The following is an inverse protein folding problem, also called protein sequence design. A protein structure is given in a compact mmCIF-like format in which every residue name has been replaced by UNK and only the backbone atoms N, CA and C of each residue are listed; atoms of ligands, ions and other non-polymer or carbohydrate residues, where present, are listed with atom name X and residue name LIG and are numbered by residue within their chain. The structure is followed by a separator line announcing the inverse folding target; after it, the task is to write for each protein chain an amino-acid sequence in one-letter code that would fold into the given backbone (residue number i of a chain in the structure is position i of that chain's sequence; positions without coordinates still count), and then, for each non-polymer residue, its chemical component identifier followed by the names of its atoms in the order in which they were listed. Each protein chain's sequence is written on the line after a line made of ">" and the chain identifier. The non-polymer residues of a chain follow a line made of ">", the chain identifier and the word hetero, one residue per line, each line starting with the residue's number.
data_IF_404685349044
#
_entry.id   IF_404685349044
#
_cell.length_a   1.000
_cell.length_b   1.000
_cell.length_c   1.000
_cell.angle_alpha   90.00
_cell.angle_beta   90.00
_cell.angle_gamma   90.00
#
_symmetry.space_group_name_H-M   'P 1'
#
loop_
_entity.id
_entity.type
_entity.pdbx_description
1 polymer ?
#
# COMPACT_ATOMS: atom_id res chain seq x y z
N UNK A 1 24.15 -10.01 -4.57
CA UNK A 1 23.37 -9.21 -4.02
C UNK A 1 22.22 -9.64 -4.05
N UNK A 2 21.65 -9.80 -2.55
CA UNK A 2 20.10 -9.88 -1.95
C UNK A 2 19.38 -9.27 -2.77
N UNK A 3 17.62 -9.67 -2.64
CA UNK A 3 16.90 -8.53 -2.99
C UNK A 3 16.76 -7.46 -2.56
N UNK A 4 16.81 -7.12 -1.18
CA UNK A 4 16.34 -6.25 -0.48
C UNK A 4 17.70 -5.07 -0.77
N UNK A 5 18.99 -5.81 -1.07
CA UNK A 5 20.48 -4.46 -2.12
C UNK A 5 19.51 -4.07 -3.27
N UNK A 6 19.14 -5.27 -4.24
CA UNK A 6 18.65 -4.47 -5.59
C UNK A 6 17.27 -4.16 -5.39
N UNK A 7 15.97 -4.30 -4.46
CA UNK A 7 15.61 -3.19 -3.88
C UNK A 7 15.83 -1.66 -3.91
N UNK A 8 16.60 -2.06 -2.76
CA UNK A 8 17.62 -0.57 -2.16
C UNK A 8 18.16 -0.09 -3.82
N UNK A 9 18.69 -0.31 -4.86
CA UNK A 9 19.40 0.16 -5.71
C UNK A 9 18.33 0.56 -7.02
N UNK A 10 17.32 0.07 -7.07
CA UNK A 10 16.32 0.35 -7.58
C UNK A 10 15.74 2.00 -7.51
N UNK A 11 15.33 1.78 -5.93
CA UNK A 11 14.38 3.11 -5.77
C UNK A 11 15.38 3.99 -5.03
N UNK A 12 16.78 4.17 -5.28
CA UNK A 12 17.89 4.98 -5.35
C UNK A 12 18.26 6.11 -6.56
N UNK A 13 17.75 5.20 -7.90
CA UNK A 13 17.72 5.97 -8.94
C UNK A 13 17.27 7.18 -8.68
N UNK A 14 17.43 8.08 -9.47
CA UNK A 14 17.01 9.38 -9.62
C UNK A 14 15.20 9.34 -10.35
N UNK A 15 15.13 9.01 -11.05
CA UNK A 15 14.14 8.96 -12.03
C UNK A 15 12.77 8.12 -11.00
N UNK A 16 13.03 7.12 -9.84
CA UNK A 16 12.40 6.73 -9.21
C UNK A 16 12.07 8.10 -8.18
N UNK A 17 13.07 8.33 -7.22
CA UNK A 17 13.11 8.77 -6.21
C UNK A 17 12.44 10.05 -6.16
N UNK A 18 12.55 10.96 -7.13
CA UNK A 18 12.28 12.01 -7.32
C UNK A 18 10.31 12.48 -7.02
N UNK A 19 9.99 11.38 -7.43
CA UNK A 19 7.86 11.15 -6.87
C UNK A 19 7.76 11.83 -8.21
N UNK A 20 8.49 12.52 -9.34
CA UNK A 20 7.47 13.32 -10.69
C UNK A 20 6.66 12.47 -11.54
N UNK A 21 6.61 11.04 -11.29
CA UNK A 21 5.79 10.13 -11.74
C UNK A 21 4.33 10.37 -11.26
N UNK A 22 4.21 10.80 -9.48
CA UNK A 22 2.96 11.12 -8.96
C UNK A 22 3.08 12.32 -8.39
N UNK A 23 3.64 13.08 -9.22
CA UNK A 23 3.22 14.44 -8.97
C UNK A 23 1.54 14.92 -9.58
N UNK A 24 0.89 15.45 -8.01
CA UNK A 24 -0.64 15.70 -8.40
C UNK A 24 -0.84 17.18 -9.21
N UNK A 25 0.17 17.39 -9.25
CA UNK A 25 -0.27 18.64 -10.64
C UNK A 25 -0.84 17.99 -11.73
N UNK A 26 -0.52 17.21 -11.83
CA UNK A 26 -1.25 16.38 -12.72
C UNK A 26 -2.86 15.60 -12.73
N UNK A 27 -3.78 15.92 -13.39
CA UNK A 27 -5.21 15.53 -13.18
C UNK A 27 -5.44 13.76 -12.80
N UNK A 28 -4.78 13.17 -13.52
CA UNK A 28 -4.71 11.37 -13.88
C UNK A 28 -4.44 10.99 -12.12
N UNK A 29 -3.23 11.73 -11.84
CA UNK A 29 -2.44 11.13 -10.24
C UNK A 29 -3.68 11.71 -9.67
N UNK A 30 -4.38 12.74 -10.13
CA UNK A 30 -5.09 13.18 -8.39
C UNK A 30 -6.59 12.07 -8.72
N UNK A 31 -7.13 12.09 -9.70
CA UNK A 31 -8.15 11.16 -10.21
C UNK A 31 -7.75 9.79 -9.25
N UNK A 32 -6.42 9.17 -9.44
CA UNK A 32 -5.94 7.78 -9.15
C UNK A 32 -6.38 8.03 -7.52
N UNK A 33 -5.52 8.91 -7.12
CA UNK A 33 -5.05 8.83 -5.39
C UNK A 33 -7.03 9.25 -4.92
N UNK A 34 -7.95 9.94 -5.57
CA UNK A 34 -9.34 10.18 -4.97
C UNK A 34 -9.51 8.76 -4.79
N UNK A 35 -10.18 8.21 -6.14
CA UNK A 35 -10.84 6.68 -6.21
C UNK A 35 -10.52 5.98 -5.11
N UNK A 36 -8.73 5.90 -4.84
CA UNK A 36 -8.56 5.10 -3.90
C UNK A 36 -8.33 5.10 -2.68
N UNK A 37 -8.48 6.73 -2.11
CA UNK A 37 -8.94 6.94 -0.94
C UNK A 37 -10.14 7.02 -0.85
N UNK A 38 -11.49 7.72 -1.77
CA UNK A 38 -12.70 7.06 -1.46
C UNK A 38 -13.42 5.62 -1.26
N UNK A 39 -12.83 4.41 -1.78
CA UNK A 39 -12.61 3.31 -1.89
C UNK A 39 -12.23 2.84 -0.68
N UNK A 40 -10.96 2.80 -0.17
CA UNK A 40 -10.52 2.70 1.68
C UNK A 40 -11.70 3.56 2.19
N UNK A 41 -11.84 4.49 2.16
CA UNK A 41 -12.94 5.64 3.17
C UNK A 41 -14.27 4.74 3.33
N UNK A 42 -14.91 4.36 2.27
CA UNK A 42 -15.93 3.43 2.27
C UNK A 42 -15.80 2.46 2.82
N UNK A 43 -14.50 1.42 2.87
CA UNK A 43 -14.48 0.25 3.49
C UNK A 43 -14.39 0.03 4.89
N UNK A 44 -13.70 1.37 5.35
CA UNK A 44 -13.99 1.45 6.83
C UNK A 44 -14.48 2.11 7.84
N UNK A 45 -15.58 3.10 6.80
CA UNK A 45 -16.91 3.58 6.75
C UNK A 45 -18.12 2.07 7.45
N UNK A 46 -18.05 1.28 6.48
CA UNK A 46 -18.54 -0.13 6.26
C UNK A 46 -18.16 -1.40 7.75
N UNK A 47 -16.66 -0.73 8.10
CA UNK A 47 -16.54 -1.56 9.39
C UNK A 47 -16.90 -0.68 10.61
N UNK A 48 -17.21 0.75 10.66
CA UNK A 48 -17.61 1.05 11.81
C UNK A 48 -16.18 1.34 12.07
N UNK A 49 -15.11 1.60 11.49
CA UNK A 49 -13.64 2.24 12.22
C UNK A 49 -13.57 3.44 11.71
N UNK A 50 -14.64 4.46 11.22
CA UNK A 50 -13.70 6.13 11.54
C UNK A 50 -15.12 6.54 12.13
N UNK A 51 -14.17 7.57 13.22
CA UNK A 51 -13.32 7.84 13.00
C UNK A 51 -12.04 6.97 13.95
N UNK A 52 -10.66 6.79 13.35
CA UNK A 52 -9.77 5.86 13.62
C UNK A 52 -9.57 5.44 14.92
N UNK A 53 -9.31 6.52 15.48
CA UNK A 53 -9.17 7.12 17.17
C UNK A 53 -7.76 6.38 17.51
N UNK A 54 -7.62 5.30 18.85
CA UNK A 54 -6.58 4.79 19.23
C UNK A 54 -6.16 3.56 18.37
N UNK A 55 -6.79 3.28 16.85
CA UNK A 55 -6.41 2.34 16.38
C UNK A 55 -4.76 2.17 16.11
N UNK A 56 -3.72 1.23 16.03
CA UNK A 56 -2.57 1.36 15.82
C UNK A 56 -3.13 1.23 14.28
N UNK A 57 -1.67 1.73 13.51
CA UNK A 57 -1.75 1.82 12.40
C UNK A 57 -0.51 1.38 11.58
N UNK A 58 0.11 0.76 10.73
CA UNK A 58 1.55 0.29 10.45
C UNK A 58 1.58 0.43 9.00
N UNK A 59 2.35 0.87 8.39
CA UNK A 59 2.55 1.48 6.92
C UNK A 59 3.63 0.78 6.71
N UNK A 60 3.74 -0.37 5.55
CA UNK A 60 5.41 -1.48 5.45
C UNK A 60 5.43 -0.96 4.15
N UNK A 61 6.87 -0.54 3.68
CA UNK A 61 6.60 0.30 2.54
C UNK A 61 6.67 1.94 2.17
N UNK A 62 6.36 2.35 3.75
CA UNK A 62 5.54 3.47 3.84
C UNK A 62 6.44 4.99 2.85
N UNK A 63 7.55 4.46 2.44
CA UNK A 63 8.12 5.73 1.55
C UNK A 63 7.94 7.13 2.42
N UNK A 64 7.65 8.03 1.75
CA UNK A 64 7.41 9.58 2.22
C UNK A 64 6.37 9.67 3.13
N UNK A 65 5.95 8.73 3.36
CA UNK A 65 5.08 9.08 4.86
C UNK A 65 3.58 9.40 4.58
N UNK A 66 3.41 10.00 3.25
CA UNK A 66 1.79 10.56 2.64
C UNK A 66 0.85 10.13 3.25
N UNK A 67 0.81 8.27 3.06
CA UNK A 67 -0.97 7.70 3.26
C UNK A 67 -0.65 7.88 4.77
N UNK A 68 -0.09 7.76 5.92
CA UNK A 68 0.13 8.06 6.88
C UNK A 68 -0.14 9.42 7.46
N UNK A 69 -0.52 10.40 6.84
CA UNK A 69 -0.76 11.30 7.27
C UNK A 69 -2.08 11.80 6.78
N UNK A 70 -2.79 10.51 5.52
CA UNK A 70 -4.12 11.01 5.29
C UNK A 70 -4.68 10.17 6.37
N UNK A 71 -4.18 9.13 7.10
CA UNK A 71 -4.83 8.27 7.65
C UNK A 71 -5.03 9.02 9.60
N UNK A 72 -3.96 9.79 9.65
CA UNK A 72 -4.11 11.06 10.43
C UNK A 72 -5.61 12.25 10.20
N UNK A 73 -5.52 12.38 9.16
CA UNK A 73 -6.60 12.98 8.78
C UNK A 73 -8.12 12.31 9.23
N UNK A 74 -8.10 10.92 8.84
CA UNK A 74 -9.15 10.12 9.54
C UNK A 74 -9.48 10.08 10.73
N UNK A 75 -8.51 10.64 11.47
CA UNK A 75 -8.44 10.46 13.06
C UNK A 75 -7.67 9.39 13.46
N UNK A 76 -6.47 8.74 13.28
CA UNK A 76 -5.60 7.77 14.04
C UNK A 76 -4.61 8.56 14.39
N UNK A 77 -4.62 8.57 15.79
CA UNK A 77 -3.44 8.97 16.52
C UNK A 77 -2.04 8.23 16.74
N UNK A 78 -2.32 6.81 16.40
CA UNK A 78 -0.68 5.78 16.37
C UNK A 78 -0.93 5.42 15.19
N UNK A 79 0.39 5.92 14.57
CA UNK A 79 0.96 5.63 13.13
C UNK A 79 2.21 5.50 13.18
N UNK A 80 2.48 4.51 12.53
CA UNK A 80 4.22 3.56 12.41
C UNK A 80 4.16 3.69 11.02
N UNK A 81 5.27 3.82 10.84
CA UNK A 81 6.04 4.01 9.44
C UNK A 81 6.88 2.86 9.20
N UNK A 82 7.45 1.90 8.37
CA UNK A 82 8.35 1.49 8.23
C UNK A 82 8.96 1.03 6.36
N UNK A 83 9.83 1.65 5.89
CA UNK A 83 10.72 1.31 4.87
C UNK A 83 12.42 1.00 4.98
N UNK A 84 12.95 0.53 4.06
CA UNK A 84 14.11 -0.28 3.52
C UNK A 84 14.89 1.19 3.64
N UNK A 85 14.83 2.32 3.00
CA UNK A 85 15.48 3.27 2.72
C UNK A 85 15.77 4.21 3.49
N UNK A 86 16.84 4.22 4.60
CA UNK A 86 16.98 5.59 5.24
C UNK A 86 16.52 6.83 5.14
N UNK A 87 16.87 7.07 3.49
CA UNK A 87 16.97 8.57 3.07
C UNK A 87 15.53 9.03 2.98
N UNK A 88 14.41 7.76 3.01
CA UNK A 88 13.35 8.28 2.38
C UNK A 88 12.19 8.47 3.77
N UNK A 89 13.03 7.17 4.72
CA UNK A 89 12.64 7.30 6.57
C UNK A 89 12.74 8.92 6.73
N UNK A 90 13.94 9.46 6.59
CA UNK A 90 14.50 10.61 6.78
C UNK A 90 13.43 11.60 6.28
N UNK A 91 12.99 11.66 4.84
CA UNK A 91 11.97 12.66 3.87
C UNK A 91 11.28 12.99 5.26
N UNK A 92 10.26 11.31 5.49
CA UNK A 92 9.18 10.84 6.01
C UNK A 92 9.25 11.66 6.90
N UNK A 93 10.11 11.57 8.38
CA UNK A 93 10.30 12.29 9.74
C UNK A 93 10.05 13.53 9.56
N UNK A 94 10.78 14.11 8.58
CA UNK A 94 10.84 15.33 8.13
C UNK A 94 9.46 16.09 7.81
N UNK A 95 8.88 15.87 6.91
CA UNK A 95 7.37 16.03 6.38
C UNK A 95 6.21 16.09 7.37
N UNK A 96 6.60 14.72 8.15
CA UNK A 96 5.38 14.26 9.30
C UNK A 96 5.95 14.06 11.18
N UNK A 97 6.68 15.26 11.43
CA UNK A 97 7.30 15.28 12.60
C UNK A 97 6.49 14.56 13.77
N UNK A 98 5.29 14.10 13.54
CA UNK A 98 4.24 13.90 14.77
C UNK A 98 4.17 12.10 14.54
N UNK A 99 5.01 11.44 13.38
CA UNK A 99 4.23 10.33 13.11
C UNK A 99 5.63 9.32 13.22
N UNK A 100 5.72 7.99 13.84
CA UNK A 100 6.58 7.55 13.95
C UNK A 100 6.97 6.91 12.48
N UNK A 101 8.40 6.85 12.41
CA UNK A 101 8.74 6.57 11.24
C UNK A 101 10.34 5.86 11.56
N UNK A 102 10.55 4.32 10.99
CA UNK A 102 11.58 3.45 11.18
C UNK A 102 11.97 2.74 10.49
N UNK A 103 13.50 3.00 9.72
CA UNK A 103 14.35 2.24 8.64
C UNK A 103 14.41 0.53 9.67
N UNK A 104 13.54 -0.21 8.12
CA UNK A 104 13.41 -1.46 8.53
C UNK A 104 13.18 -2.02 6.87
N UNK A 105 13.59 -3.55 7.63
CA UNK A 105 13.75 -4.45 6.46
C UNK A 105 12.17 -5.53 6.71
N UNK A 106 11.29 -5.12 5.66
CA UNK A 106 9.87 -5.93 6.33
C UNK A 106 9.74 -7.67 5.97
N UNK A 107 10.79 -8.38 5.89
CA UNK A 107 11.60 -9.65 6.54
C UNK A 107 11.47 -9.77 7.81
N UNK A 108 11.75 -8.35 8.76
CA UNK A 108 12.16 -8.96 10.41
C UNK A 108 11.58 -6.82 10.92
N UNK A 109 10.19 -7.36 11.35
CA UNK A 109 9.85 -6.12 11.86
C UNK A 109 9.81 -6.36 13.57
N UNK A 110 10.86 -5.45 14.12
CA UNK A 110 10.75 -5.41 15.06
C UNK A 110 9.32 -4.51 16.27
N UNK A 111 8.50 -5.25 15.95
CA UNK A 111 7.50 -5.27 16.48
C UNK A 111 6.57 -6.45 17.11
N UNK A 112 6.27 -6.23 18.52
CA UNK A 112 5.23 -7.54 19.33
C UNK A 112 4.31 -8.28 18.23
N UNK A 113 4.11 -9.47 18.39
CA UNK A 113 2.55 -9.66 17.53
C UNK A 113 2.08 -9.39 18.00
N UNK A 114 0.77 -9.27 16.89
CA UNK A 114 -0.85 -8.95 17.54
C UNK A 114 -0.95 -7.21 17.81
N UNK A 115 0.32 -6.45 17.40
CA UNK A 115 0.84 -5.06 18.01
C UNK A 115 -0.19 -4.41 17.14
N UNK A 116 -0.71 -4.74 15.83
CA UNK A 116 -1.44 -3.56 14.99
C UNK A 116 -3.02 -3.49 14.75
N UNK A 117 -3.93 -2.71 14.71
CA UNK A 117 -5.03 -2.88 14.38
C UNK A 117 -5.45 -2.95 13.02
N UNK A 118 -4.29 -2.55 12.10
CA UNK A 118 -4.30 -2.13 10.54
C UNK A 118 -2.55 -2.06 10.19
N UNK A 119 -2.57 -2.73 9.03
CA UNK A 119 -1.24 -2.82 8.75
C UNK A 119 -1.39 -2.51 6.81
N UNK A 120 -1.18 -1.73 6.47
CA UNK A 120 -0.71 -1.05 4.73
C UNK A 120 0.03 -2.08 4.23
N UNK A 121 -0.48 -2.49 2.93
CA UNK A 121 0.81 -2.94 1.94
C UNK A 121 0.61 -2.08 0.63
N UNK A 122 1.24 -0.62 0.42
CA UNK A 122 0.17 -0.06 -0.66
C UNK A 122 1.98 -0.23 -1.96
N UNK A 123 1.62 -1.00 -3.19
CA UNK A 123 2.77 -1.21 -4.38
C UNK A 123 3.75 -1.94 -3.63
N UNK A 124 3.99 -2.45 -2.61
CA UNK A 124 5.09 -3.40 -1.53
C UNK A 124 5.44 -4.45 -2.52
N UNK A 125 4.32 -5.33 -2.81
CA UNK A 125 4.58 -6.78 -3.33
C UNK A 125 5.27 -6.52 -4.26
N UNK A 126 4.90 -6.15 -5.35
CA UNK A 126 5.13 -5.30 -7.21
C UNK A 126 6.50 -5.45 -7.04
N UNK A 127 7.22 -4.78 -6.04
CA UNK A 127 8.47 -4.37 -6.09
C UNK A 127 9.36 -5.64 -5.46
N UNK A 128 9.28 -7.00 -4.79
CA UNK A 128 9.46 -7.82 -4.25
C UNK A 128 9.68 -9.29 -5.45
N UNK A 129 10.31 -9.41 -5.86
CA UNK A 129 10.66 -10.39 -7.18
C UNK A 129 10.99 -11.77 -6.82
N UNK A 130 11.76 -11.98 -5.24
CA UNK A 130 12.06 -12.66 -4.68
C UNK A 130 10.67 -13.57 -4.02
N UNK A 131 10.31 -14.92 -4.41
CA UNK A 131 8.96 -15.38 -3.50
C UNK A 131 9.14 -15.80 -2.25
N UNK A 132 10.48 -15.86 -1.58
CA UNK A 132 10.84 -16.22 -0.16
C UNK A 132 11.04 -15.22 0.44
N UNK A 133 11.35 -14.24 0.15
CA UNK A 133 11.12 -12.33 0.32
C UNK A 133 9.75 -12.11 0.67
N UNK A 134 9.28 -12.42 -0.24
CA UNK A 134 7.59 -12.15 -0.89
C UNK A 134 6.78 -12.55 0.80
N UNK A 135 7.00 -14.21 0.75
CA UNK A 135 6.95 -15.04 1.91
C UNK A 135 6.54 -14.65 3.23
N UNK A 136 8.21 -14.27 3.34
CA UNK A 136 8.36 -13.62 4.95
C UNK A 136 7.67 -12.50 4.78
N UNK A 137 8.20 -11.44 3.99
CA UNK A 137 7.15 -9.82 4.22
C UNK A 137 5.84 -10.45 4.65
N UNK A 138 5.20 -11.58 3.98
CA UNK A 138 3.97 -11.93 4.40
C UNK A 138 3.48 -12.39 5.82
N UNK A 139 4.35 -13.16 6.20
CA UNK A 139 4.61 -14.15 7.28
C UNK A 139 4.56 -12.65 8.58
N UNK A 140 5.49 -11.49 8.53
CA UNK A 140 5.75 -10.64 9.12
C UNK A 140 4.26 -9.56 9.44
N UNK A 141 3.65 -9.59 8.35
CA UNK A 141 2.60 -8.75 8.14
C UNK A 141 1.63 -9.52 8.91
N UNK A 142 1.14 -10.38 9.07
CA UNK A 142 0.08 -11.59 9.20
C UNK A 142 0.49 -11.50 11.35
N UNK A 143 1.93 -11.62 11.53
CA UNK A 143 2.63 -11.88 12.67
C UNK A 143 2.26 -10.76 13.55
N UNK A 144 2.04 -8.95 12.99
CA UNK A 144 1.97 -8.16 14.03
C UNK A 144 0.52 -7.45 13.99
N UNK A 145 -0.15 -7.98 12.98
CA UNK A 145 -1.85 -8.22 12.92
C UNK A 145 -2.34 -8.76 13.90
N UNK A 146 -3.21 -8.00 14.35
CA UNK A 146 -3.48 -8.45 15.62
C UNK A 146 -4.85 -9.56 15.36
N UNK A 147 -5.74 -10.49 15.99
CA UNK A 147 -7.26 -10.75 15.18
C UNK A 147 -8.23 -10.07 15.23
N UNK A 148 -9.02 -10.22 14.39
CA UNK A 148 -9.72 -9.34 14.25
C UNK A 148 -9.69 -7.62 13.37
N UNK A 149 -7.92 -7.24 13.01
CA UNK A 149 -6.79 -6.18 12.65
C UNK A 149 -7.24 -6.50 10.83
N UNK A 150 -6.98 -5.65 10.15
CA UNK A 150 -7.27 -5.43 8.73
C UNK A 150 -5.79 -5.29 7.77
N UNK A 151 -5.92 -5.79 7.09
CA UNK A 151 -4.27 -5.86 5.73
C UNK A 151 -5.35 -4.84 4.90
N UNK A 152 -4.63 -3.57 4.80
CA UNK A 152 -5.23 -3.08 3.93
C UNK A 152 -4.28 -3.57 2.49
N UNK A 153 -4.73 -3.52 1.24
CA UNK A 153 -3.71 -4.40 -0.06
C UNK A 153 -4.48 -3.20 -0.70
N UNK A 154 -2.53 -2.59 -1.68
CA UNK A 154 -3.25 -2.15 -2.93
C UNK A 154 -1.72 -1.80 -4.00
N UNK A 155 -2.22 -2.53 -4.86
CA UNK A 155 -0.65 -3.37 -5.74
C UNK A 155 -1.40 -3.33 -7.21
N UNK A 156 -0.08 -3.32 -8.07
CA UNK A 156 -0.27 -3.79 -9.36
C UNK A 156 -0.85 -4.93 -9.74
N UNK A 157 -1.86 -5.57 -10.31
CA UNK A 157 -2.50 -6.77 -10.83
C UNK A 157 -1.50 -7.63 -11.90
N UNK A 158 -1.00 -6.27 -13.01
CA UNK A 158 -0.42 -6.91 -14.09
C UNK A 158 1.13 -6.37 -14.06
N UNK A 159 1.81 -7.19 -14.91
CA UNK A 159 3.44 -7.13 -15.08
C UNK A 159 3.79 -5.75 -15.54
N UNK A 160 4.40 -5.00 -15.60
CA UNK A 160 4.37 -3.82 -16.32
C UNK A 160 5.82 -4.20 -17.52
N UNK A 161 5.50 -3.95 -18.52
CA UNK A 161 6.41 -4.67 -19.65
C UNK A 161 7.65 -3.83 -20.08
N UNK A 162 7.38 -2.65 -19.45
CA UNK A 162 8.41 -1.35 -19.36
C UNK A 162 9.40 -1.25 -18.38
N UNK A 163 9.44 -2.16 -17.36
CA UNK A 163 10.21 -2.36 -16.35
C UNK A 163 10.04 -3.46 -15.50
N UNK A 164 11.08 -4.17 -15.33
CA UNK A 164 11.47 -5.57 -15.25
C UNK A 164 12.01 -5.67 -13.86
N UNK A 165 12.02 -4.28 -12.90
CA UNK A 165 12.27 -3.99 -11.37
C UNK A 165 11.31 -4.02 -10.86
N UNK A 166 9.53 -4.78 -11.59
CA UNK A 166 8.42 -5.03 -10.77
C UNK A 166 7.66 -5.94 -10.99
N UNK A 167 7.12 -6.61 -10.52
CA UNK A 167 6.25 -7.81 -11.12
C UNK A 167 4.39 -7.48 -10.39
N UNK A 168 3.57 -7.84 -11.75
CA UNK A 168 2.28 -7.53 -10.91
C UNK A 168 1.90 -8.88 -10.21
N UNK A 169 1.26 -8.48 -8.92
CA UNK A 169 0.34 -9.11 -8.18
C UNK A 169 -0.80 -9.69 -8.07
N UNK A 170 -1.38 -10.44 -8.87
CA UNK A 170 -2.48 -10.92 -9.36
C UNK A 170 -3.18 -11.12 -8.01
N UNK A 171 -4.85 -11.52 -7.84
CA UNK A 171 -5.58 -11.86 -6.80
C UNK A 171 -5.34 -13.66 -6.11
N UNK A 172 -4.46 -14.11 -7.22
CA UNK A 172 -4.24 -15.34 -6.90
C UNK A 172 -2.94 -15.54 -5.72
N UNK A 173 -2.21 -14.55 -6.73
CA UNK A 173 -0.79 -14.70 -5.50
C UNK A 173 -0.97 -13.72 -4.19
N UNK A 174 -1.99 -13.37 -4.31
CA UNK A 174 -2.92 -12.44 -2.87
C UNK A 174 -3.22 -13.40 -2.30
N UNK A 175 -3.75 -14.47 -2.26
CA UNK A 175 -4.26 -15.83 -1.38
C UNK A 175 -3.46 -16.55 -1.09
N UNK A 176 -2.56 -16.88 -2.18
CA UNK A 176 -1.10 -18.14 -1.65
C UNK A 176 -0.23 -17.44 -0.82
N UNK A 177 -0.06 -15.90 -0.67
CA UNK A 177 0.17 -14.61 0.60
C UNK A 177 -0.26 -14.69 2.36
N UNK A 178 -1.75 -14.76 1.56
CA UNK A 178 -2.68 -14.50 2.36
C UNK A 178 -3.61 -15.12 2.79
N UNK A 179 -3.66 -16.55 2.39
CA UNK A 179 -4.83 -17.22 2.20
C UNK A 179 -5.59 -17.69 3.84
N UNK A 180 -4.64 -17.03 4.92
CA UNK A 180 -5.68 -17.08 6.00
C UNK A 180 -6.05 -15.65 6.50
N UNK A 181 -6.56 -15.01 5.66
CA UNK A 181 -6.91 -13.81 5.87
C UNK A 181 -8.35 -13.79 5.09
N UNK A 182 -9.40 -13.34 5.49
CA UNK A 182 -10.33 -13.14 4.97
C UNK A 182 -11.15 -11.97 4.17
N UNK A 183 -11.37 -11.49 3.03
CA UNK A 183 -11.91 -10.05 2.48
C UNK A 183 -11.64 -10.22 1.07
N UNK A 184 -12.37 -9.01 0.68
CA UNK A 184 -12.49 -9.37 -0.97
C UNK A 184 -11.44 -7.76 -1.73
N UNK A 185 -10.82 -8.32 -2.70
CA UNK A 185 -10.16 -7.46 -3.53
C UNK A 185 -10.82 -7.37 -4.89
N UNK A 186 -11.36 -5.81 -4.96
CA UNK A 186 -11.52 -5.15 -6.06
C UNK A 186 -10.66 -4.91 -7.03
N UNK A 187 -10.51 -4.30 -8.50
CA UNK A 187 -10.04 -3.90 -9.45
C UNK A 187 -9.98 -2.32 -9.39
N UNK A 188 -9.17 -1.96 -9.17
CA UNK A 188 -9.39 -0.13 -9.40
C UNK A 188 -8.13 0.34 -9.84
N UNK A 189 -8.38 1.70 -10.36
CA UNK A 189 -7.37 2.80 -10.46
C UNK A 189 -6.86 2.35 -12.20
N UNK A 190 -7.35 3.20 -13.02
CA UNK A 190 -6.62 3.09 -14.43
C UNK A 190 -5.84 3.23 -14.85
N UNK A 191 -5.18 2.40 -15.94
CA UNK A 191 -3.75 1.92 -16.39
C UNK A 191 -2.93 3.47 -15.76
N UNK A 192 -2.06 4.26 -15.09
CA UNK A 192 -1.78 5.01 -14.57
C UNK A 192 -0.82 5.90 -16.12
N UNK A 193 0.10 5.17 -16.59
CA UNK A 193 0.14 6.03 -18.24
C UNK A 193 -1.00 6.38 -19.15
N UNK A 194 -1.93 5.72 -18.76
CA UNK A 194 -3.66 6.28 -19.71
C UNK A 194 -3.82 7.79 -18.75
N UNK A 195 -3.90 7.26 -17.51
CA UNK A 195 -4.70 8.28 -16.52
C UNK A 195 -4.01 9.68 -16.61
N UNK A 196 -2.93 9.30 -16.65
CA UNK A 196 -1.79 10.82 -17.13
C UNK A 196 -1.73 11.44 -18.19
N UNK A 197 -2.08 10.61 -19.22
CA UNK A 197 -2.37 11.12 -20.34
C UNK A 197 -3.72 12.44 -20.56
N UNK A 198 -4.80 11.88 -20.12
CA UNK A 198 -5.85 12.30 -20.15
C UNK A 198 -6.03 14.07 -20.17
N UNK A 199 -4.89 14.58 -19.11
CA UNK A 199 -5.17 15.91 -18.89
C UNK A 199 -5.53 17.04 -18.75
N UNK A 200 -6.85 17.74 -19.49
CA UNK A 200 -8.15 18.37 -19.15
C UNK A 200 -9.57 17.38 -19.16
N UNK A 201 -9.24 16.41 -19.79
CA UNK A 201 -10.37 15.03 -19.84
C UNK A 201 -10.23 14.64 -18.77
N UNK A 202 -9.56 14.68 -18.06
CA UNK A 202 -9.86 13.43 -16.79
C UNK A 202 -11.16 13.58 -15.99
N UNK A 203 -11.73 14.41 -15.84
CA UNK A 203 -12.82 14.71 -15.06
C UNK A 203 -14.34 13.91 -15.58
N UNK A 204 -14.20 13.76 -16.54
CA UNK A 204 -15.15 12.90 -17.90
C UNK A 204 -14.42 11.81 -18.08
N UNK A 205 -13.62 11.41 -18.28
CA UNK A 205 -12.89 10.54 -19.23
C UNK A 205 -12.85 8.99 -18.34
N UNK A 206 -12.21 9.88 -16.92
CA UNK A 206 -11.31 8.52 -16.14
C UNK A 206 -12.56 7.95 -15.56
N UNK A 207 -13.78 8.61 -14.90
CA UNK A 207 -14.55 7.41 -14.81
C UNK A 207 -15.27 6.57 -15.50
N UNK A 208 -15.50 7.08 -17.03
CA UNK A 208 -15.87 5.95 -18.26
C UNK A 208 -14.62 5.11 -18.43
N UNK A 209 -13.48 5.03 -17.81
CA UNK A 209 -12.70 4.55 -17.92
C UNK A 209 -12.15 3.50 -17.18
N UNK A 210 -12.54 4.28 -15.64
CA UNK A 210 -12.56 3.33 -15.02
C UNK A 210 -13.99 2.09 -14.42
N UNK A 211 -14.76 2.58 -15.09
CA UNK A 211 -15.81 1.53 -15.32
C UNK A 211 -15.52 0.18 -16.32
N UNK A 212 -14.81 0.41 -17.01
CA UNK A 212 -13.71 -1.00 -17.87
C UNK A 212 -13.31 -1.88 -17.21
N UNK A 213 -13.69 -2.88 -16.46
CA UNK A 213 -12.57 -3.86 -15.81
C UNK A 213 -11.22 -3.77 -16.11
N UNK A 214 -10.93 -4.03 -17.71
CA UNK A 214 -9.29 -4.53 -18.02
C UNK A 214 -8.46 -2.88 -18.27
N UNK A 215 -9.27 -1.96 -18.27
CA UNK A 215 -8.53 -0.83 -17.86
C UNK A 215 -8.11 -0.48 -16.20
N UNK A 216 -8.58 -1.15 -15.27
CA UNK A 216 -8.01 -1.83 -14.41
C UNK A 216 -6.91 -2.01 -14.04
N UNK A 217 -5.92 -1.32 -13.23
CA UNK A 217 -4.67 -2.13 -13.39
C UNK A 217 -3.94 -2.47 -11.51
N UNK A 218 -4.90 -1.73 -10.81
CA UNK A 218 -4.64 -2.17 -9.33
C UNK A 218 -5.40 -3.64 -8.74
N UNK A 219 -5.28 -4.37 -7.73
CA UNK A 219 -6.18 -4.87 -6.81
C UNK A 219 -6.13 -3.77 -5.63
N UNK A 220 -7.29 -3.64 -4.95
CA UNK A 220 -7.65 -2.67 -3.59
C UNK A 220 -8.40 -3.70 -2.46
N UNK A 221 -8.36 -3.41 -1.60
CA UNK A 221 -9.56 -4.41 -0.51
C UNK A 221 -8.86 -4.58 1.17
N UNK A 222 -9.63 -4.59 2.12
CA UNK A 222 -8.88 -5.03 3.00
C UNK A 222 -9.21 -6.50 3.46
N UNK A 223 -8.26 -7.11 3.83
CA UNK A 223 -8.29 -8.67 4.46
C UNK A 223 -7.73 -8.59 5.80
N UNK A 224 -9.00 -9.81 6.78
CA UNK A 224 -9.24 -9.20 7.77
C UNK A 224 -8.26 -10.43 8.49
N UNK A 225 -7.83 -10.56 9.28
CA UNK A 225 -7.45 -11.97 10.36
C UNK A 225 -8.27 -12.26 11.01
N UNK A 226 -8.74 -13.67 10.62
CA UNK A 226 -10.27 -14.09 11.87
C UNK A 226 -9.69 -13.96 13.36
N UNK A 227 -10.87 -13.82 14.12
CA UNK A 227 -10.76 -13.82 15.65
C UNK A 227 -11.01 -15.10 15.47
N UNK A 228 -9.68 -16.37 16.19
CA UNK A 228 -10.11 -17.29 16.86
C UNK A 228 -10.64 -17.45 17.85
N UNK A 229 -12.37 -17.98 17.31
CA UNK A 229 -13.24 -18.41 19.20
C UNK A 229 -12.02 -19.30 20.01
N UNK A 230 -11.89 -18.71 21.31
CA UNK A 230 -11.56 -19.42 22.34
C UNK A 230 -12.14 -20.29 22.48
N UNK A 231 -11.65 -21.93 22.29
CA UNK A 231 -12.01 -23.25 22.33
C UNK A 231 -11.81 -23.21 23.87
#
# INVERSE_FOLDING_TARGET
>A
MNEAERIAGVYREPALRDGARWDLRNPGNRAILAERRDHMKRVLERQGWLPLGDRKVLDVGCGGGAELAWFRELGASRLTGVDLLPERVEAARKAFPDIDFKVANAEHLDFPDQSFDLVLAFTLFTSILDPQMAANVAAEIRRVLRPGGGLFWYDFRYDNPSNNNVKGVGARRVRELFGDLEGELHTVTVIPPLARRLGPLTRGAYPLLAALPPMRSHLLGILFKPVKDAL
#
